data_IF_296219903122
#
_entry.id   IF_296219903122
#
_cell.length_a   1.000
_cell.length_b   1.000
_cell.length_c   1.000
_cell.angle_alpha   90.00
_cell.angle_beta   90.00
_cell.angle_gamma   90.00
#
_symmetry.space_group_name_H-M   'P 1'
#
loop_
_entity.id
_entity.type
_entity.pdbx_description
1 polymer ?
#
# COMPACT_ATOMS: atom_id res chain seq x y z
N UNK A 1 12.12 21.98 -5.19
CA UNK A 1 11.55 23.36 -5.15
C UNK A 1 11.10 24.44 -4.28
N UNK A 2 10.58 24.45 -3.49
CA UNK A 2 9.97 25.17 -2.48
C UNK A 2 11.39 25.66 -1.84
N UNK A 3 12.28 24.80 -1.57
CA UNK A 3 13.61 25.44 -0.44
C UNK A 3 14.28 25.94 -1.31
N UNK A 4 14.56 26.25 -2.63
CA UNK A 4 15.34 26.56 -3.51
C UNK A 4 14.27 28.43 -3.48
N UNK A 5 13.40 28.17 -3.66
CA UNK A 5 12.03 29.15 -4.04
C UNK A 5 12.79 30.17 -2.50
N UNK A 6 12.24 29.78 -1.41
CA UNK A 6 12.02 30.21 0.08
C UNK A 6 14.14 30.80 -0.14
N UNK A 7 14.96 30.21 -0.43
CA UNK A 7 16.45 30.80 -0.49
C UNK A 7 16.82 32.08 -1.74
N UNK A 8 16.09 31.82 -2.81
CA UNK A 8 15.99 33.29 -3.30
C UNK A 8 15.16 34.22 -3.03
N UNK A 9 14.05 33.81 -2.65
CA UNK A 9 13.13 35.75 -2.05
C UNK A 9 14.15 35.86 -0.91
N UNK A 10 14.78 34.81 0.21
CA UNK A 10 15.60 35.44 1.18
C UNK A 10 16.69 36.50 0.96
N UNK A 11 17.69 35.89 -0.17
CA UNK A 11 18.81 36.43 -0.89
C UNK A 11 18.08 37.58 -1.41
N UNK A 12 17.05 38.15 -1.88
CA UNK A 12 16.28 39.27 -2.53
C UNK A 12 16.17 40.31 -1.30
N UNK A 13 15.98 39.95 0.08
CA UNK A 13 15.66 40.37 1.30
C UNK A 13 14.05 40.66 1.36
N UNK A 14 13.48 38.92 0.25
CA UNK A 14 12.06 39.30 0.60
C UNK A 14 11.41 39.27 1.99
N UNK A 15 9.92 39.49 2.41
CA UNK A 15 9.72 39.45 4.15
C UNK A 15 8.96 37.87 4.04
N UNK A 16 8.81 37.25 3.02
CA UNK A 16 8.02 36.01 2.89
C UNK A 16 7.94 35.61 1.67
N UNK A 17 7.32 34.37 1.22
CA UNK A 17 6.86 33.29 0.32
C UNK A 17 5.55 32.61 0.31
N UNK A 18 4.59 33.19 -0.85
CA UNK A 18 3.43 32.36 -1.27
C UNK A 18 3.89 31.22 -2.40
N UNK A 19 4.36 29.95 -1.94
CA UNK A 19 4.26 29.12 -3.36
C UNK A 19 3.22 28.09 -3.88
N UNK A 20 2.78 28.61 -5.21
CA UNK A 20 1.48 27.64 -5.73
C UNK A 20 2.10 26.42 -6.08
N UNK A 21 1.26 25.02 -5.92
CA UNK A 21 1.84 23.88 -6.64
C UNK A 21 0.66 23.01 -6.41
N UNK A 22 0.91 21.80 -6.81
CA UNK A 22 -0.22 20.41 -6.65
C UNK A 22 -0.24 20.59 -5.01
N UNK A 23 -2.01 19.94 -5.10
CA UNK A 23 -1.79 20.41 -3.79
C UNK A 23 -1.59 18.74 -2.77
N UNK A 24 -0.43 18.76 -1.99
CA UNK A 24 -0.02 18.14 -0.90
C UNK A 24 -0.13 17.94 0.31
N UNK A 25 -0.20 17.08 0.99
CA UNK A 25 -0.55 17.28 2.91
C UNK A 25 0.56 17.13 3.26
N UNK A 26 1.86 16.96 2.75
CA UNK A 26 3.02 17.20 3.68
C UNK A 26 3.56 18.47 3.63
N UNK A 27 3.73 19.03 4.95
CA UNK A 27 4.31 20.15 5.68
C UNK A 27 5.36 20.28 5.20
N UNK A 28 5.66 21.06 4.34
CA UNK A 28 7.18 21.59 4.29
C UNK A 28 8.18 22.03 5.75
N UNK A 29 9.61 21.16 5.69
CA UNK A 29 10.32 21.59 7.07
C UNK A 29 10.50 23.27 6.96
N UNK A 30 10.70 23.75 8.20
CA UNK A 30 11.31 25.52 8.11
C UNK A 30 11.62 25.94 6.90
N UNK A 31 11.18 27.15 6.12
CA UNK A 31 11.79 27.43 5.20
C UNK A 31 12.82 28.80 5.73
N UNK A 32 13.13 29.04 6.80
CA UNK A 32 13.61 29.96 7.34
C UNK A 32 12.89 31.48 7.16
N UNK A 33 11.83 31.54 6.58
CA UNK A 33 11.44 33.01 6.12
C UNK A 33 10.06 32.51 6.47
N UNK A 34 8.69 33.39 6.71
CA UNK A 34 7.25 33.37 6.59
C UNK A 34 7.06 32.61 5.08
N UNK A 35 6.22 31.66 5.13
CA UNK A 35 6.08 30.63 4.14
C UNK A 35 4.64 30.11 4.15
N UNK A 36 4.19 30.04 2.95
CA UNK A 36 2.36 29.59 2.61
C UNK A 36 2.57 28.77 1.78
N UNK A 37 2.13 27.54 1.37
CA UNK A 37 1.80 26.71 0.29
C UNK A 37 0.55 26.83 -0.06
N UNK A 38 0.00 26.73 -1.21
CA UNK A 38 -1.04 27.01 -1.74
C UNK A 38 -1.58 26.42 -2.66
N UNK A 39 -2.57 25.51 -3.08
CA UNK A 39 -2.88 25.24 -4.10
C UNK A 39 -2.61 26.12 -5.79
N UNK A 40 -2.84 25.84 -6.93
CA UNK A 40 -3.27 26.63 -8.24
C UNK A 40 -4.26 27.33 -8.34
N UNK A 41 -5.48 26.71 -7.66
CA UNK A 41 -6.36 27.89 -7.58
C UNK A 41 -6.23 28.97 -6.60
N UNK A 42 -6.33 28.92 -5.82
CA UNK A 42 -5.55 30.14 -4.72
C UNK A 42 -4.39 30.73 -5.60
N UNK A 43 -3.45 30.03 -6.20
CA UNK A 43 -2.46 30.62 -6.57
C UNK A 43 -2.94 31.68 -7.57
N UNK A 44 -3.72 31.04 -8.54
CA UNK A 44 -3.98 31.85 -9.17
C UNK A 44 -5.14 32.89 -9.20
N UNK A 45 -5.28 32.61 -8.20
CA UNK A 45 -6.88 34.22 -7.52
C UNK A 45 -5.76 35.11 -6.99
N UNK A 46 -4.69 34.95 -6.43
CA UNK A 46 -3.31 35.74 -5.67
C UNK A 46 -3.17 36.14 -6.91
N UNK A 47 -2.93 35.98 -7.97
CA UNK A 47 -1.88 36.42 -9.58
C UNK A 47 -3.10 37.30 -9.79
N UNK A 48 -4.57 37.51 -9.68
CA UNK A 48 -5.55 37.92 -10.39
C UNK A 48 -5.73 39.41 -9.23
N UNK A 49 -5.32 38.81 -8.52
CA UNK A 49 -5.47 39.84 -7.26
C UNK A 49 -4.32 41.33 -7.18
N UNK A 50 -3.07 40.67 -7.69
CA UNK A 50 -2.12 41.33 -7.46
C UNK A 50 -2.12 42.15 -9.07
N UNK A 51 -2.95 41.84 -10.26
CA UNK A 51 -2.85 42.14 -11.23
C UNK A 51 -3.96 43.49 -11.07
N UNK A 52 -4.68 43.56 -10.53
CA UNK A 52 -6.10 44.51 -10.34
C UNK A 52 -6.05 45.59 -9.25
N UNK A 53 -5.11 45.48 -8.11
CA UNK A 53 -4.49 46.17 -7.35
C UNK A 53 -3.39 47.11 -6.89
N UNK A 54 -3.77 48.36 -7.30
CA UNK A 54 -2.50 49.01 -6.82
C UNK A 54 -1.43 48.87 -5.68
N UNK A 55 -1.99 48.37 -4.69
CA UNK A 55 -0.92 47.97 -3.45
C UNK A 55 -1.36 46.56 -2.82
N UNK A 56 -1.24 46.01 -3.49
CA UNK A 56 -1.56 44.61 -2.91
C UNK A 56 -0.83 44.02 -1.57
N UNK A 57 -1.23 44.04 -0.76
CA UNK A 57 -1.04 43.23 0.44
C UNK A 57 -1.89 42.01 1.06
N UNK A 58 -0.94 41.24 1.99
CA UNK A 58 -1.25 39.69 2.30
C UNK A 58 -0.79 39.38 3.67
N UNK A 59 -1.20 39.02 4.66
CA UNK A 59 -0.63 38.74 6.20
C UNK A 59 -0.51 36.81 5.96
N UNK A 60 0.20 36.80 7.30
CA UNK A 60 0.55 35.32 7.39
C UNK A 60 0.22 35.49 8.86
N UNK A 61 -0.74 34.44 8.99
CA UNK A 61 -1.37 34.17 10.25
C UNK A 61 -0.43 33.48 11.21
N UNK A 62 -0.59 32.73 12.33
CA UNK A 62 0.00 31.70 12.86
C UNK A 62 -0.38 30.89 12.18
N UNK A 63 0.68 29.76 12.68
CA UNK A 63 0.34 28.15 12.56
C UNK A 63 -0.63 27.52 12.74
N UNK A 64 -1.61 26.57 12.31
CA UNK A 64 -2.66 26.17 13.12
C UNK A 64 -2.57 24.33 12.68
N UNK A 65 -2.85 23.81 13.67
CA UNK A 65 -3.23 22.30 13.20
C UNK A 65 -4.81 21.98 13.59
N UNK A 66 -5.56 21.69 12.47
CA UNK A 66 -6.89 21.29 11.93
C UNK A 66 -6.98 19.20 12.23
N UNK A 67 -8.03 18.95 13.13
CA UNK A 67 -7.52 17.98 13.52
C UNK A 67 -9.63 17.46 12.76
N UNK A 68 -9.80 16.63 12.05
CA UNK A 68 -10.62 16.01 11.57
C UNK A 68 -11.81 17.07 10.63
N UNK A 69 -12.66 16.31 9.94
CA UNK A 69 -13.16 17.38 8.87
C UNK A 69 -12.09 18.06 7.64
N UNK A 70 -11.76 16.46 7.29
CA UNK A 70 -10.33 16.62 6.25
C UNK A 70 -10.48 15.26 5.87
N UNK A 71 -11.21 14.81 4.23
CA UNK A 71 -10.61 13.49 3.86
C UNK A 71 -8.90 12.82 4.05
N UNK A 72 -9.19 11.32 4.81
CA UNK A 72 -7.58 10.78 5.16
C UNK A 72 -7.93 9.77 5.37
N UNK A 73 -7.41 8.65 5.22
CA UNK A 73 -6.36 8.81 4.72
C UNK A 73 -5.72 8.60 2.88
N UNK A 74 -4.82 9.54 2.46
CA UNK A 74 -4.53 9.89 1.08
C UNK A 74 -3.13 9.10 0.70
N UNK A 75 -2.97 8.36 -0.10
CA UNK A 75 -1.32 8.08 -0.62
C UNK A 75 -0.59 9.12 -0.68
N UNK A 76 0.26 9.18 -0.19
CA UNK A 76 1.16 10.55 -0.42
C UNK A 76 1.71 10.57 -1.86
N UNK A 77 2.15 11.71 -2.55
CA UNK A 77 2.46 11.75 -3.92
C UNK A 77 3.80 11.45 -4.15
N UNK A 78 5.25 10.65 -3.28
CA UNK A 78 6.25 10.49 -2.97
C UNK A 78 6.09 9.03 -2.64
N UNK A 79 5.17 8.42 -2.57
CA UNK A 79 4.69 6.95 -2.09
C UNK A 79 5.11 6.03 -3.05
N UNK A 80 6.16 5.59 -3.49
CA UNK A 80 6.65 4.48 -4.71
C UNK A 80 5.47 3.72 -4.76
N UNK A 81 5.33 3.67 -6.34
CA UNK A 81 3.67 2.67 -6.86
C UNK A 81 4.59 1.55 -7.49
N UNK A 82 3.72 0.45 -7.28
CA UNK A 82 3.91 -0.73 -8.22
C UNK A 82 3.27 -0.64 -9.51
N UNK A 83 3.38 -1.92 -10.30
CA UNK A 83 4.03 -3.02 -10.16
C UNK A 83 5.30 -3.03 -9.49
N UNK A 84 6.21 -4.13 -9.14
CA UNK A 84 7.37 -4.90 -8.48
C UNK A 84 8.19 -4.66 -10.04
N UNK A 85 9.50 -4.11 -10.09
CA UNK A 85 10.14 -4.48 -10.89
C UNK A 85 11.00 -5.60 -11.50
N UNK A 86 11.07 -6.51 -9.91
CA UNK A 86 12.02 -7.31 -9.50
C UNK A 86 11.37 -9.06 -9.39
N UNK A 87 9.83 -8.36 -9.30
CA UNK A 87 8.91 -9.48 -9.54
C UNK A 87 7.26 -9.25 -10.11
N UNK A 88 7.32 -9.50 -11.21
CA UNK A 88 5.58 -8.49 -11.89
C UNK A 88 4.45 -9.47 -11.39
N UNK A 89 4.99 -10.39 -11.17
CA UNK A 89 3.72 -11.35 -10.71
C UNK A 89 3.17 -11.37 -8.96
N UNK A 90 4.39 -10.53 -8.06
CA UNK A 90 3.81 -9.73 -6.69
C UNK A 90 3.37 -8.50 -6.46
N UNK A 91 2.23 -8.18 -6.10
CA UNK A 91 1.45 -7.25 -5.72
C UNK A 91 2.36 -6.33 -4.83
N UNK A 92 3.08 -4.90 -5.06
CA UNK A 92 4.25 -4.09 -4.20
C UNK A 92 3.42 -2.24 -4.09
N UNK A 93 2.60 -1.64 -3.51
CA UNK A 93 3.41 -2.15 -1.58
C UNK A 93 2.04 -3.48 -1.95
N UNK A 94 2.36 -3.42 -0.09
CA UNK A 94 1.72 -5.01 0.38
C UNK A 94 0.30 -3.89 1.21
N UNK A 95 0.86 -2.66 1.99
CA UNK A 95 0.13 -2.33 2.79
C UNK A 95 0.35 -0.75 3.14
N UNK A 96 -0.40 0.46 3.21
CA UNK A 96 -0.54 1.87 3.51
C UNK A 96 -0.56 1.93 5.13
N UNK A 97 0.24 2.74 5.57
CA UNK A 97 -0.03 3.55 7.04
C UNK A 97 0.52 5.23 7.25
N UNK A 98 0.18 5.28 7.81
CA UNK A 98 0.81 6.92 8.51
C UNK A 98 2.13 7.28 7.90
N UNK A 99 2.21 7.93 7.29
CA UNK A 99 3.59 8.92 6.83
C UNK A 99 4.14 9.72 6.27
N UNK A 100 2.77 10.86 6.87
CA UNK A 100 3.40 12.11 6.71
C UNK A 100 2.65 12.67 7.61
N UNK A 101 4.03 14.33 8.16
CA UNK A 101 3.94 14.88 8.77
C UNK A 101 3.86 14.15 10.47
N UNK A 102 4.66 12.66 10.49
CA UNK A 102 4.80 12.07 12.00
C UNK A 102 5.46 13.15 12.44
N UNK A 103 5.14 12.98 14.17
CA UNK A 103 5.75 13.53 15.32
C UNK A 103 6.75 12.76 15.88
N UNK A 104 7.80 12.45 15.76
CA UNK A 104 9.42 11.64 16.44
C UNK A 104 10.04 12.29 16.78
N UNK A 105 10.75 11.75 17.97
CA UNK A 105 11.70 12.02 18.75
C UNK A 105 12.91 12.08 17.62
N UNK A 106 13.78 13.67 18.24
CA UNK A 106 15.00 13.78 17.08
C UNK A 106 15.97 14.23 18.13
N UNK A 107 17.45 13.85 17.39
CA UNK A 107 18.06 14.14 18.53
C UNK A 107 18.53 15.62 18.33
N UNK A 108 18.69 15.93 19.64
CA UNK A 108 18.97 17.84 19.68
C UNK A 108 20.11 18.51 19.17
N UNK A 109 21.42 17.20 19.22
CA UNK A 109 22.58 17.19 18.54
C UNK A 109 22.54 17.03 17.08
N UNK A 110 21.79 16.29 16.22
CA UNK A 110 21.50 16.36 15.01
C UNK A 110 20.78 17.82 14.50
N UNK A 111 20.23 18.63 15.10
CA UNK A 111 19.05 19.67 15.22
C UNK A 111 20.16 20.69 15.63
N UNK A 112 20.58 20.75 15.91
CA UNK A 112 21.89 21.80 16.94
C UNK A 112 22.23 22.92 15.61
N UNK A 113 22.63 22.42 15.09
CA UNK A 113 23.09 23.30 13.40
C UNK A 113 22.05 23.96 12.55
N UNK A 114 20.19 23.60 13.31
CA UNK A 114 19.71 23.79 12.89
C UNK A 114 19.13 25.68 13.04
N UNK A 115 18.76 26.47 12.21
CA UNK A 115 18.75 27.75 12.57
C UNK A 115 17.78 28.20 14.36
N UNK A 116 17.23 27.07 14.00
CA UNK A 116 15.95 26.64 15.31
C UNK A 116 16.32 26.57 16.62
N UNK A 117 17.86 26.25 16.72
CA UNK A 117 17.94 25.66 18.02
C UNK A 117 18.01 23.73 18.07
N UNK A 118 18.51 23.26 19.02
CA UNK A 118 18.17 21.95 19.26
C UNK A 118 16.34 21.56 19.68
N UNK A 119 15.73 20.66 19.00
CA UNK A 119 14.87 20.49 19.49
C UNK A 119 14.57 18.92 19.14
N UNK A 120 13.57 17.94 20.61
CA UNK A 120 13.76 16.31 20.93
C UNK A 120 12.44 16.34 19.94
N UNK A 121 12.03 16.78 19.66
CA UNK A 121 10.73 16.43 18.56
C UNK A 121 10.77 17.33 17.07
N UNK A 122 10.54 16.47 15.74
CA UNK A 122 10.77 16.62 14.55
C UNK A 122 9.38 16.31 13.53
N UNK A 123 8.60 16.78 12.88
CA UNK A 123 7.61 16.40 12.06
C UNK A 123 8.18 16.00 10.67
N UNK A 124 8.49 14.60 10.28
CA UNK A 124 9.18 14.31 9.34
C UNK A 124 7.64 13.61 8.61
N UNK A 125 8.31 13.25 7.02
CA UNK A 125 7.63 11.99 6.10
C UNK A 125 7.94 11.67 5.17
N UNK A 126 7.30 10.61 4.81
CA UNK A 126 7.85 9.00 4.11
C UNK A 126 7.64 8.14 4.40
N UNK A 127 7.78 6.70 3.74
CA UNK A 127 7.76 5.25 4.40
C UNK A 127 8.44 5.21 5.27
N UNK A 128 9.68 5.63 5.27
CA UNK A 128 10.04 5.43 6.74
C UNK A 128 9.68 6.19 8.05
N UNK A 129 8.44 6.58 8.20
CA UNK A 129 7.71 6.84 8.86
C UNK A 129 6.25 6.01 9.14
N UNK A 130 6.24 5.45 7.73
CA UNK A 130 5.08 4.62 7.73
C UNK A 130 5.43 3.27 8.25
N UNK A 131 6.73 2.69 7.63
CA UNK A 131 7.36 1.47 8.19
C UNK A 131 6.93 1.13 9.26
N UNK A 132 7.58 1.76 10.71
CA UNK A 132 7.67 1.82 11.70
C UNK A 132 6.30 1.36 12.55
N UNK A 133 5.35 1.45 11.84
CA UNK A 133 4.15 1.82 12.63
C UNK A 133 3.45 0.33 12.26
N UNK A 134 3.83 -0.31 11.03
CA UNK A 134 3.39 -1.93 10.82
C UNK A 134 4.25 -2.30 11.36
N UNK A 135 5.55 -2.00 11.86
CA UNK A 135 6.06 -3.02 12.59
C UNK A 135 6.10 -3.22 14.09
N UNK A 136 5.04 -2.09 15.16
CA UNK A 136 4.67 -1.89 15.90
C UNK A 136 2.93 -2.97 15.92
N UNK A 137 2.53 -2.66 14.62
CA UNK A 137 1.04 -3.52 14.10
C UNK A 137 1.49 -4.79 14.03
N UNK A 138 2.59 -5.49 13.45
CA UNK A 138 2.91 -6.65 13.58
C UNK A 138 3.60 -7.37 14.97
N UNK A 139 4.27 -6.58 15.93
CA UNK A 139 4.58 -6.44 16.58
C UNK A 139 3.42 -7.06 17.71
N UNK A 140 2.42 -6.16 17.98
CA UNK A 140 1.46 -6.85 18.53
C UNK A 140 0.47 -7.74 18.09
N UNK A 141 0.15 -7.93 16.82
CA UNK A 141 -0.48 -9.18 16.28
C UNK A 141 0.42 -10.36 16.70
N UNK A 142 2.09 -10.66 16.56
CA UNK A 142 3.07 -11.49 17.06
C UNK A 142 2.71 -11.30 18.58
N UNK A 143 2.14 -10.57 19.32
CA UNK A 143 2.29 -10.33 20.68
C UNK A 143 0.48 -11.78 21.14
N UNK A 144 0.09 -10.93 20.63
CA UNK A 144 -1.73 -11.68 20.93
C UNK A 144 -2.15 -13.33 20.01
N UNK A 145 -1.11 -12.98 19.17
CA UNK A 145 -1.05 -14.94 18.62
C UNK A 145 0.65 -15.33 18.49
N UNK A 146 1.09 -15.69 19.56
CA UNK A 146 2.24 -15.79 20.14
C UNK A 146 3.14 -17.07 18.41
N UNK A 147 2.16 -17.82 18.35
CA UNK A 147 2.55 -19.19 17.71
C UNK A 147 2.21 -18.88 15.95
N UNK A 148 1.51 -17.74 15.32
CA UNK A 148 1.24 -17.36 13.86
C UNK A 148 2.91 -16.95 13.08
N UNK A 149 2.79 -17.38 11.86
CA UNK A 149 3.62 -17.40 11.11
C UNK A 149 4.07 -15.64 10.94
N UNK A 150 5.43 -15.32 10.11
CA UNK A 150 5.32 -14.17 9.83
C UNK A 150 4.49 -14.02 8.77
N UNK A 151 4.03 -14.51 8.03
CA UNK A 151 3.13 -14.52 6.50
C UNK A 151 1.64 -14.97 7.09
N UNK A 152 1.36 -15.17 8.06
CA UNK A 152 0.05 -15.40 8.69
C UNK A 152 -0.24 -13.84 8.98
N UNK A 153 0.49 -13.35 10.23
CA UNK A 153 0.63 -11.70 10.31
C UNK A 153 0.88 -10.60 9.47
N UNK A 154 1.64 -11.16 8.53
CA UNK A 154 1.64 -10.58 7.36
C UNK A 154 0.20 -9.94 6.16
N UNK A 155 -0.47 -11.98 6.42
CA UNK A 155 -2.08 -11.60 5.89
C UNK A 155 -2.71 -10.93 6.38
N UNK A 156 -2.80 -10.99 7.79
CA UNK A 156 -3.42 -10.63 8.86
C UNK A 156 -4.06 -9.01 8.50
N UNK A 157 -2.20 -8.69 8.65
CA UNK A 157 -2.14 -7.00 8.53
C UNK A 157 -3.08 -6.78 6.54
N UNK A 158 -2.94 -7.45 5.66
CA UNK A 158 -3.21 -7.12 4.15
C UNK A 158 -4.94 -7.24 4.30
N UNK A 159 -5.47 -8.48 4.54
CA UNK A 159 -6.85 -8.93 4.12
C UNK A 159 -7.71 -7.85 5.18
N UNK A 160 -6.87 -7.76 6.17
CA UNK A 160 -8.37 -6.71 6.76
C UNK A 160 -8.02 -4.70 6.80
N UNK A 161 -7.47 -4.38 5.44
CA UNK A 161 -6.74 -3.21 5.47
C UNK A 161 -8.11 -2.93 4.64
N UNK A 162 -8.22 -0.94 5.48
CA UNK A 162 -9.32 -0.61 5.09
C UNK A 162 -9.33 0.08 3.22
N UNK A 163 -9.94 0.40 2.38
CA UNK A 163 -9.77 0.82 1.00
C UNK A 163 -10.48 1.93 1.10
N UNK A 164 -11.04 2.29 2.01
CA UNK A 164 -11.94 3.63 2.07
C UNK A 164 -11.61 4.35 3.62
N UNK A 165 -11.89 5.26 3.40
CA UNK A 165 -11.73 6.71 4.60
C UNK A 165 -13.14 6.64 5.56
N UNK A 166 -13.02 7.51 6.77
CA UNK A 166 -13.70 7.69 7.35
C UNK A 166 -15.31 8.29 7.18
N UNK A 167 -15.15 8.53 5.66
CA UNK A 167 -16.44 9.02 5.16
C UNK A 167 -16.96 7.94 4.13
N UNK A 168 -16.35 6.69 4.03
CA UNK A 168 -16.96 5.55 3.42
C UNK A 168 -16.48 5.99 1.82
N UNK A 169 -15.34 6.69 1.72
CA UNK A 169 -14.96 7.17 0.09
C UNK A 169 -13.89 6.34 -0.05
N UNK A 170 -14.16 6.32 -1.34
CA UNK A 170 -12.55 5.63 -1.48
C UNK A 170 -11.22 6.09 -1.32
N UNK A 171 -10.04 5.33 -0.97
CA UNK A 171 -8.54 5.87 -0.78
C UNK A 171 -8.32 6.47 -2.07
N UNK A 172 -7.52 7.97 -2.13
CA UNK A 172 -7.30 8.18 -3.09
C UNK A 172 -5.70 8.14 -3.25
N UNK A 173 -4.92 8.50 -4.45
CA UNK A 173 -3.52 8.80 -4.57
C UNK A 173 -3.19 10.10 -4.76
N UNK A 174 -2.19 10.62 -3.83
CA UNK A 174 -1.63 12.38 -4.58
C UNK A 174 -1.34 12.24 -6.37
N UNK A 175 -1.55 13.33 -6.67
CA UNK A 175 -0.47 13.05 -8.17
C UNK A 175 -1.11 14.61 -8.66
N UNK A 176 -0.57 14.81 -10.10
CA UNK A 176 -0.80 15.67 -10.75
C UNK A 176 -1.58 15.07 -12.69
N UNK A 177 -2.81 14.86 -11.94
CA UNK A 177 -4.01 15.07 -10.80
C UNK A 177 -3.52 13.72 -10.01
N UNK A 178 -4.74 14.40 -9.19
CA UNK A 178 -5.38 13.25 -8.03
C UNK A 178 -5.69 12.32 -9.05
N UNK A 179 -5.78 10.68 -8.56
CA UNK A 179 -7.01 9.55 -8.81
C UNK A 179 -7.11 9.22 -7.98
N UNK A 180 -7.95 8.20 -8.20
CA UNK A 180 -8.61 7.10 -7.24
C UNK A 180 -7.15 6.19 -6.97
N UNK A 181 -7.48 5.68 -5.55
CA UNK A 181 -6.22 4.78 -5.22
C UNK A 181 -6.37 3.41 -5.84
N UNK A 182 -5.17 2.84 -6.04
CA UNK A 182 -5.53 1.17 -6.61
C UNK A 182 -4.36 0.64 -5.49
N UNK A 183 -4.90 -1.14 -6.08
CA UNK A 183 -3.82 -1.91 -5.35
C UNK A 183 -2.24 -1.47 -5.16
N UNK A 184 -1.75 -0.75 -6.35
CA UNK A 184 -0.60 -0.67 -6.53
C UNK A 184 -0.01 0.96 -5.93
N UNK A 185 -0.96 1.59 -5.36
CA UNK A 185 -0.66 2.67 -4.50
C UNK A 185 -0.67 1.96 -2.88
N UNK A 186 -1.68 1.51 -2.49
CA UNK A 186 -1.79 0.57 -1.39
C UNK A 186 -1.73 -0.65 -0.89
N UNK A 187 -1.73 -1.48 -2.05
CA UNK A 187 -1.83 -3.09 -1.68
C UNK A 187 -3.20 -3.31 -1.21
N UNK A 188 -3.10 -3.88 0.03
CA UNK A 188 -4.38 -4.30 0.87
C UNK A 188 -5.14 -3.00 1.30
N UNK A 189 -4.97 -1.99 1.21
CA UNK A 189 -5.37 -0.54 1.89
C UNK A 189 -4.70 0.29 2.72
N UNK A 190 -5.28 0.76 3.80
CA UNK A 190 -4.86 1.47 4.81
C UNK A 190 -5.11 0.52 6.44
N UNK A 191 -3.98 0.51 6.72
CA UNK A 191 -3.78 -0.31 8.12
C UNK A 191 -5.22 -0.73 9.21
N UNK A 192 -4.89 -1.55 9.52
CA UNK A 192 -6.46 -1.42 10.46
C UNK A 192 -6.35 -2.47 11.70
N UNK A 193 -5.50 -2.09 12.64
CA UNK A 193 -5.21 -2.75 13.93
C UNK A 193 -6.04 -3.76 14.51
N UNK A 194 -7.50 -3.34 14.64
CA UNK A 194 -8.63 -3.93 15.46
C UNK A 194 -9.51 -5.14 14.81
N UNK A 195 -8.88 -4.89 13.14
CA UNK A 195 -9.83 -6.19 12.31
C UNK A 195 -8.57 -6.99 12.32
N UNK A 196 -7.00 -6.37 12.01
CA UNK A 196 -6.01 -7.46 12.20
C UNK A 196 -5.55 -8.27 13.08
N UNK A 197 -6.19 -8.03 14.51
CA UNK A 197 -5.85 -9.12 15.42
C UNK A 197 -6.97 -10.01 15.58
N UNK A 198 -8.06 -9.98 14.57
CA UNK A 198 -9.28 -11.70 14.08
C UNK A 198 -9.59 -11.23 12.73
N UNK A 199 -8.78 -11.33 11.97
CA UNK A 199 -8.89 -11.74 10.29
C UNK A 199 -9.47 -12.79 10.07
N UNK A 200 -10.02 -13.76 10.83
CA UNK A 200 -11.07 -14.49 10.45
C UNK A 200 -10.18 -16.17 9.42
N UNK A 201 -9.42 -15.76 8.00
CA UNK A 201 -8.83 -16.17 7.72
C UNK A 201 -7.01 -15.93 7.37
N UNK A 202 -6.26 -16.88 7.13
CA UNK A 202 -4.95 -15.99 6.84
C UNK A 202 -4.30 -16.95 5.79
N UNK A 203 -4.01 -16.27 5.01
CA UNK A 203 -2.72 -16.64 3.74
C UNK A 203 -1.60 -17.58 4.44
N UNK A 204 -1.23 -18.24 5.05
CA UNK A 204 -0.27 -18.88 6.01
C UNK A 204 1.02 -19.42 4.87
N UNK A 205 1.87 -19.42 5.07
CA UNK A 205 3.15 -19.84 4.05
C UNK A 205 4.46 -20.15 4.77
N UNK A 206 5.35 -21.51 4.42
CA UNK A 206 6.22 -21.95 5.35
C UNK A 206 7.75 -21.06 4.68
N UNK A 207 8.87 -21.32 4.97
CA UNK A 207 10.31 -21.17 4.09
C UNK A 207 10.54 -21.92 2.85
N UNK A 208 9.43 -22.96 3.29
CA UNK A 208 9.27 -23.84 1.65
C UNK A 208 8.76 -23.31 0.30
N UNK A 209 7.86 -22.45 0.81
CA UNK A 209 7.13 -21.70 -0.09
C UNK A 209 8.07 -21.04 -1.26
N UNK A 210 8.51 -20.04 0.20
CA UNK A 210 9.77 -18.79 -0.28
C UNK A 210 10.84 -19.57 -1.16
N UNK A 211 10.77 -20.85 -0.89
CA UNK A 211 12.39 -21.39 -1.63
C UNK A 211 12.07 -21.75 -3.16
N UNK A 212 10.38 -22.52 -3.23
CA UNK A 212 9.90 -22.58 -4.06
C UNK A 212 9.47 -21.29 -5.41
N UNK A 213 9.53 -20.66 -4.97
CA UNK A 213 9.16 -18.66 -5.32
C UNK A 213 10.53 -18.42 -5.47
N UNK A 214 11.76 -18.25 -4.91
CA UNK A 214 12.90 -18.23 -5.80
C UNK A 214 13.41 -19.30 -6.48
N UNK A 215 13.33 -20.23 -6.68
CA UNK A 215 13.55 -21.74 -7.48
C UNK A 215 13.06 -20.88 -9.20
N UNK A 216 11.45 -20.35 -9.11
CA UNK A 216 10.51 -19.95 -9.95
C UNK A 216 11.63 -18.78 -10.64
N UNK A 217 11.97 -17.57 -9.86
CA UNK A 217 12.94 -16.87 -10.46
C UNK A 217 13.65 -16.73 -10.72
N UNK A 218 14.52 -18.07 -11.23
CA UNK A 218 15.43 -18.65 -11.55
C UNK A 218 17.19 -18.35 -10.88
N UNK A 219 16.97 -18.00 -9.75
CA UNK A 219 17.75 -18.55 -8.33
C UNK A 219 18.54 -19.63 -8.13
N UNK A 220 20.07 -19.65 -8.37
CA UNK A 220 20.50 -20.96 -7.78
C UNK A 220 20.53 -21.84 -6.57
N UNK A 221 20.85 -23.14 -6.47
CA UNK A 221 20.35 -24.00 -5.29
C UNK A 221 21.69 -22.82 -4.04
N UNK A 222 23.10 -22.44 -4.39
CA UNK A 222 23.79 -22.29 -3.70
C UNK A 222 23.40 -20.57 -2.90
N UNK A 223 22.87 -19.86 -3.98
CA UNK A 223 22.88 -18.67 -3.32
C UNK A 223 21.54 -18.65 -2.22
N UNK A 224 20.21 -19.75 -2.62
CA UNK A 224 19.15 -20.14 -2.21
C UNK A 224 19.66 -20.53 -0.52
N UNK A 225 20.64 -21.29 -0.74
CA UNK A 225 21.14 -22.28 0.77
C UNK A 225 21.56 -21.09 1.69
N UNK A 226 22.57 -20.02 0.76
CA UNK A 226 23.20 -19.07 1.60
C UNK A 226 22.39 -18.10 2.20
N UNK A 227 21.13 -17.66 1.60
CA UNK A 227 20.15 -17.13 1.78
C UNK A 227 19.16 -17.21 2.96
N UNK A 228 18.42 -18.90 2.52
CA UNK A 228 17.97 -19.60 3.92
C UNK A 228 18.54 -20.14 5.15
N UNK A 229 19.75 -20.07 4.92
CA UNK A 229 20.83 -21.06 5.94
C UNK A 229 20.68 -22.41 6.01
N UNK A 230 20.00 -23.01 4.90
CA UNK A 230 19.55 -24.25 4.90
C UNK A 230 20.60 -25.17 3.95
N UNK A 231 21.19 -26.01 4.28
CA UNK A 231 21.60 -26.68 3.15
C UNK A 231 21.03 -28.74 3.22
N UNK A 232 21.39 -29.16 2.41
CA UNK A 232 21.18 -29.08 0.57
C UNK A 232 19.62 -27.61 0.68
N UNK A 233 19.96 -27.04 -0.18
CA UNK A 233 18.37 -26.78 -0.85
C UNK A 233 18.26 -27.30 -1.99
N UNK A 234 17.30 -27.79 -2.47
CA UNK A 234 16.97 -28.02 -3.97
C UNK A 234 15.69 -27.81 -4.23
N UNK A 235 16.60 -26.82 -5.62
CA UNK A 235 14.56 -26.66 -6.44
C UNK A 235 14.35 -28.00 -7.11
N UNK A 236 12.82 -28.37 -6.58
CA UNK A 236 11.91 -29.23 -7.72
C UNK A 236 12.20 -29.16 -9.00
N UNK A 237 12.37 -30.06 -10.08
CA UNK A 237 12.54 -30.13 -11.44
C UNK A 237 11.02 -29.02 -12.19
N UNK A 238 10.21 -29.29 -11.23
CA UNK A 238 9.23 -28.79 -12.12
C UNK A 238 9.05 -27.49 -11.32
N UNK A 239 9.31 -26.28 -11.26
CA UNK A 239 9.02 -24.71 -11.18
C UNK A 239 7.71 -24.67 -11.49
N UNK A 240 7.20 -24.26 -10.14
CA UNK A 240 5.96 -23.71 -10.18
C UNK A 240 5.75 -21.81 -10.31
N UNK A 241 4.87 -21.54 -10.89
CA UNK A 241 4.49 -20.11 -11.43
C UNK A 241 4.62 -19.24 -9.84
N UNK A 242 5.34 -18.00 -10.16
CA UNK A 242 5.54 -17.00 -9.26
C UNK A 242 4.16 -16.49 -8.54
N UNK A 243 3.39 -16.66 -9.63
CA UNK A 243 1.84 -16.22 -9.06
C UNK A 243 0.92 -17.39 -8.09
N UNK A 244 1.55 -18.33 -8.11
CA UNK A 244 0.95 -19.25 -6.92
C UNK A 244 1.64 -19.11 -5.83
N UNK A 245 2.43 -18.01 -5.38
CA UNK A 245 2.82 -18.00 -3.91
C UNK A 245 1.41 -17.67 -3.05
N UNK A 246 0.99 -18.09 -2.09
CA UNK A 246 0.31 -18.30 -1.20
C UNK A 246 0.09 -16.82 -0.47
N UNK A 247 0.02 -15.23 -1.43
CA UNK A 247 -0.35 -14.06 -0.84
C UNK A 247 -1.52 -14.02 -0.87
N UNK A 248 -1.76 -13.38 0.38
CA UNK A 248 -3.10 -12.16 0.05
C UNK A 248 -3.18 -11.48 -1.05
N UNK A 249 -2.76 -11.27 -2.08
CA UNK A 249 -3.06 -10.53 -3.33
C UNK A 249 -2.61 -11.60 -4.72
N UNK A 250 -3.65 -11.64 -5.89
CA UNK A 250 -3.41 -11.92 -6.88
C UNK A 250 -2.86 -11.08 -8.09
N UNK A 251 -1.93 -11.04 -8.31
CA UNK A 251 -1.49 -10.45 -9.42
C UNK A 251 -1.00 -11.26 -10.60
N UNK A 252 -1.79 -11.08 -12.21
CA UNK A 252 -1.21 -11.46 -13.76
C UNK A 252 -0.69 -10.75 -14.03
N UNK A 253 1.01 -10.63 -14.48
CA UNK A 253 1.02 -9.67 -15.22
C UNK A 253 1.00 -9.65 -16.98
N UNK A 254 0.59 -10.81 -17.23
CA UNK A 254 -0.11 -10.84 -18.57
C UNK A 254 -1.11 -11.95 -18.72
N UNK A 255 -2.32 -11.75 -18.89
CA UNK A 255 -3.85 -12.81 -19.11
C UNK A 255 -3.64 -13.06 -20.78
N UNK A 256 -3.47 -13.85 -21.31
CA UNK A 256 -3.74 -14.13 -22.78
C UNK A 256 -5.04 -14.63 -23.03
N UNK A 257 -5.04 -15.45 -22.10
CA UNK A 257 -6.20 -16.26 -22.45
C UNK A 257 -7.55 -16.99 -21.02
N UNK A 258 -6.45 -17.95 -20.41
CA UNK A 258 -7.08 -18.00 -19.20
C UNK A 258 -5.93 -18.54 -17.98
N UNK A 259 -5.89 -18.25 -16.86
CA UNK A 259 -4.97 -18.70 -16.16
C UNK A 259 -5.90 -19.14 -14.20
N UNK A 260 -5.23 -19.99 -13.77
CA UNK A 260 -5.72 -20.45 -12.88
C UNK A 260 -5.10 -20.33 -11.69
N UNK A 261 -5.06 -19.91 -10.38
CA UNK A 261 -4.31 -19.22 -9.05
C UNK A 261 -4.89 -20.41 -8.09
N UNK A 262 -4.13 -20.93 -7.45
CA UNK A 262 -4.55 -21.37 -6.33
C UNK A 262 -3.99 -21.17 -4.78
N UNK A 263 -4.67 -20.88 -3.93
CA UNK A 263 -4.70 -20.56 -2.79
C UNK A 263 -5.12 -21.58 -1.61
N UNK A 264 -4.60 -21.55 -0.58
CA UNK A 264 -5.20 -22.19 0.79
C UNK A 264 -5.17 -20.98 2.01
N UNK A 265 -5.76 -21.09 2.49
CA UNK A 265 -6.35 -20.10 3.71
C UNK A 265 -6.98 -21.18 4.83
N UNK A 266 -6.14 -20.43 6.13
CA UNK A 266 -6.04 -21.16 7.56
C UNK A 266 -7.15 -20.41 7.92
N UNK A 267 -8.22 -21.59 8.71
CA UNK A 267 -9.35 -20.61 9.58
C UNK A 267 -8.62 -20.81 11.27
N UNK A 268 -8.04 -19.10 11.80
CA UNK A 268 -8.10 -18.42 12.58
C UNK A 268 -8.37 -17.99 13.80
N UNK A 269 -10.20 -18.13 13.44
CA UNK A 269 -11.16 -17.68 13.81
C UNK A 269 -11.80 -19.08 14.75
N UNK A 270 -12.96 -19.46 15.68
CA UNK A 270 -13.58 -20.65 16.24
C UNK A 270 -13.73 -21.62 15.49
N UNK A 271 -14.07 -22.60 16.29
CA UNK A 271 -14.94 -23.72 15.48
C UNK A 271 -16.09 -24.01 15.26
N UNK A 272 -16.28 -23.86 14.04
CA UNK A 272 -17.16 -24.15 13.04
C UNK A 272 -17.36 -22.41 12.23
N UNK A 273 -17.15 -22.30 10.75
CA UNK A 273 -17.01 -21.29 10.29
C UNK A 273 -17.57 -21.37 8.69
N UNK A 274 -18.46 -21.10 8.32
CA UNK A 274 -18.71 -20.68 6.80
C UNK A 274 -18.63 -19.33 5.85
N UNK A 275 -17.68 -19.47 5.54
CA UNK A 275 -17.22 -18.43 4.50
C UNK A 275 -17.67 -18.32 3.26
N UNK A 276 -18.37 -17.41 2.48
CA UNK A 276 -19.03 -17.17 1.07
C UNK A 276 -18.11 -16.46 0.54
N UNK A 277 -17.78 -16.26 -0.73
CA UNK A 277 -17.07 -16.06 -1.37
C UNK A 277 -17.95 -14.70 -2.68
N UNK A 278 -17.75 -13.76 -2.39
CA UNK A 278 -17.94 -12.36 -3.23
C UNK A 278 -17.25 -11.87 -4.32
N UNK A 279 -17.05 -11.51 -5.46
CA UNK A 279 -16.26 -11.26 -6.60
C UNK A 279 -16.65 -10.09 -7.17
N UNK A 280 -15.75 -8.98 -6.99
CA UNK A 280 -15.94 -8.03 -7.89
C UNK A 280 -14.88 -8.01 -9.28
N UNK A 281 -14.74 -8.98 -10.57
CA UNK A 281 -14.25 -8.65 -11.23
C UNK A 281 -13.09 -8.08 -12.03
N UNK A 282 -12.30 -7.40 -12.14
CA UNK A 282 -11.37 -6.47 -13.23
C UNK A 282 -12.10 -6.11 -14.32
N UNK A 283 -12.01 -5.49 -14.38
CA UNK A 283 -12.51 -4.91 -15.82
C UNK A 283 -11.91 -5.89 -17.19
N UNK A 284 -12.47 -6.10 -18.08
CA UNK A 284 -12.50 -7.12 -19.25
C UNK A 284 -12.09 -8.47 -18.62
N UNK A 285 -12.25 -8.93 -17.85
CA UNK A 285 -11.84 -10.27 -16.94
C UNK A 285 -13.09 -11.11 -16.37
N UNK A 286 -13.26 -12.18 -16.39
CA UNK A 286 -14.48 -13.17 -15.57
C UNK A 286 -13.31 -13.59 -14.79
N UNK A 287 -13.91 -13.85 -13.48
CA UNK A 287 -13.26 -14.21 -12.55
C UNK A 287 -14.43 -15.69 -11.97
N UNK A 288 -13.94 -16.50 -12.09
CA UNK A 288 -14.49 -17.91 -11.05
C UNK A 288 -14.00 -18.52 -10.15
N UNK A 289 -14.49 -18.54 -8.96
CA UNK A 289 -13.72 -19.54 -8.16
C UNK A 289 -14.63 -21.04 -7.43
N UNK A 290 -13.23 -21.68 -7.55
CA UNK A 290 -13.81 -23.21 -6.87
C UNK A 290 -13.68 -22.91 -5.38
N UNK A 291 -14.01 -23.89 -4.80
CA UNK A 291 -14.98 -24.07 -4.53
C UNK A 291 -15.36 -21.97 -3.95
N UNK A 292 -16.77 -22.03 -4.33
CA UNK A 292 -17.38 -20.43 -4.30
C UNK A 292 -17.75 -20.53 -2.40
N UNK A 293 -17.66 -21.81 -1.70
CA UNK A 293 -18.31 -21.30 -0.17
C UNK A 293 -16.72 -22.51 0.71
N UNK A 294 -16.30 -22.00 1.54
CA UNK A 294 -15.39 -22.48 2.41
C UNK A 294 -15.82 -22.97 3.86
N UNK A 295 -16.00 -24.17 4.15
CA UNK A 295 -16.36 -24.91 5.49
C UNK A 295 -15.40 -25.45 6.43
N UNK A 296 -15.54 -24.40 7.85
CA UNK A 296 -14.54 -24.86 8.60
C UNK A 296 -14.84 -25.71 9.76
N UNK A 297 -14.47 -26.75 10.37
CA UNK A 297 -14.92 -27.40 11.81
C UNK A 297 -13.27 -27.42 12.61
N UNK A 298 -13.70 -28.39 13.50
CA UNK A 298 -13.09 -28.76 14.97
C UNK A 298 -11.60 -29.71 13.58
N UNK A 299 -11.66 -30.30 12.43
CA UNK A 299 -11.06 -31.44 12.18
C UNK A 299 -10.36 -30.47 10.66
N UNK A 300 -11.15 -29.79 10.12
CA UNK A 300 -10.80 -29.12 8.80
C UNK A 300 -10.52 -27.48 8.88
N UNK A 301 -9.41 -27.31 9.44
CA UNK A 301 -8.64 -26.07 9.36
C UNK A 301 -8.08 -25.15 8.50
N UNK A 302 -7.37 -26.09 7.32
CA UNK A 302 -7.32 -25.33 5.81
C UNK A 302 -7.85 -25.94 5.26
N UNK A 303 -8.10 -24.93 4.49
CA UNK A 303 -8.78 -25.30 2.68
C UNK A 303 -8.34 -24.74 1.91
N UNK A 304 -8.07 -25.06 0.22
CA UNK A 304 -8.02 -24.70 -0.63
C UNK A 304 -8.66 -24.30 -1.64
N UNK A 305 -8.51 -23.37 -2.33
CA UNK A 305 -9.63 -22.85 -3.24
C UNK A 305 -8.74 -22.24 -4.55
N UNK A 306 -9.54 -22.42 -5.80
CA UNK A 306 -9.20 -21.95 -6.89
C UNK A 306 -9.87 -20.76 -7.98
N UNK A 307 -8.50 -20.01 -8.07
CA UNK A 307 -9.56 -18.49 -8.57
C UNK A 307 -8.84 -18.60 -10.38
N UNK A 308 -10.02 -19.01 -11.15
CA UNK A 308 -10.05 -19.18 -12.32
C UNK A 308 -10.15 -17.68 -13.01
N UNK A 309 -9.05 -17.22 -13.90
CA UNK A 309 -9.05 -16.01 -14.71
C UNK A 309 -9.49 -16.28 -16.30
N UNK A 310 -10.78 -15.16 -17.08
CA UNK A 310 -10.72 -15.56 -18.55
C UNK A 310 -10.93 -14.25 -18.57
N UNK A 311 -9.55 -13.99 -19.80
CA UNK A 311 -10.02 -12.64 -21.11
C UNK A 311 -11.63 -12.49 -21.65
N UNK A 312 -11.68 -11.55 -21.64
CA UNK A 312 -12.66 -11.26 -22.24
C UNK A 312 -12.63 -10.66 -23.79
N UNK A 313 -11.25 -9.61 -24.00
CA UNK A 313 -10.73 -9.06 -24.65
C UNK A 313 -9.82 -10.05 -25.27
N UNK A 314 -9.19 -9.56 -26.64
CA UNK A 314 -8.15 -9.98 -27.33
C UNK A 314 -7.35 -8.69 -27.77
N UNK A 315 -6.80 -8.15 -26.69
CA UNK A 315 -5.94 -6.84 -26.99
C UNK A 315 -5.21 -6.41 -25.52
N UNK A 316 -3.62 -6.03 -26.14
CA UNK A 316 -2.93 -5.48 -25.65
C UNK A 316 -2.98 -4.47 -24.06
N UNK A 317 -3.80 -4.98 -23.14
CA UNK A 317 -4.52 -3.66 -21.91
C UNK A 317 -3.48 -3.52 -21.47
N UNK A 318 -4.43 -2.31 -20.59
CA UNK A 318 -3.55 -1.79 -19.02
C UNK A 318 -3.72 -2.99 -18.26
N UNK A 319 -3.04 -2.69 -16.41
CA UNK A 319 -3.68 -3.32 -15.44
C UNK A 319 -5.27 -2.75 -15.29
N UNK A 320 -5.92 -3.58 -14.81
CA UNK A 320 -7.42 -3.68 -14.55
C UNK A 320 -7.25 -4.43 -12.84
N UNK A 321 -8.33 -3.96 -12.16
CA UNK A 321 -8.47 -4.04 -10.74
C UNK A 321 -9.49 -4.59 -10.13
N UNK A 322 -10.17 -5.55 -9.04
CA UNK A 322 -10.95 -6.08 -8.65
C UNK A 322 -10.72 -6.62 -7.21
N UNK A 323 -11.47 -7.41 -6.97
CA UNK A 323 -11.15 -8.09 -5.65
C UNK A 323 -12.52 -8.87 -5.06
N UNK A 324 -11.62 -9.81 -3.99
CA UNK A 324 -12.38 -11.08 -3.83
C UNK A 324 -12.20 -10.84 -2.30
N UNK A 325 -13.63 -11.49 -1.78
CA UNK A 325 -13.99 -11.17 -0.67
C UNK A 325 -14.55 -12.64 -0.06
N UNK A 326 -14.07 -13.06 1.40
CA UNK A 326 -14.44 -13.87 1.89
C UNK A 326 -15.10 -13.29 3.46
N UNK A 327 -16.62 -13.53 3.44
CA UNK A 327 -17.24 -13.36 4.48
C UNK A 327 -17.79 -14.18 5.19
N UNK A 328 -18.06 -14.47 7.06
CA UNK A 328 -18.87 -15.68 7.48
C UNK A 328 -20.49 -14.41 8.06
N UNK A 329 -20.53 -13.29 7.98
CA UNK A 329 -21.13 -12.33 8.67
C UNK A 329 -20.32 -11.56 9.78
N UNK A 330 -19.38 -12.10 10.16
CA UNK A 330 -18.25 -11.35 11.61
C UNK A 330 -17.04 -10.61 10.94
N UNK A 331 -16.01 -12.01 9.92
CA UNK A 331 -14.92 -11.14 9.03
C UNK A 331 -15.44 -11.19 7.61
N UNK A 332 -14.25 -10.35 6.85
CA UNK A 332 -14.33 -9.82 5.98
C UNK A 332 -13.01 -9.86 5.68
N UNK A 333 -12.38 -10.67 4.88
CA UNK A 333 -10.79 -10.95 4.51
C UNK A 333 -11.03 -10.78 2.49
N UNK A 334 -10.51 -9.41 2.67
CA UNK A 334 -10.20 -8.85 0.78
C UNK A 334 -9.16 -9.18 0.73
N UNK A 335 -9.35 -9.88 -0.59
CA UNK A 335 -7.89 -10.18 -1.38
C UNK A 335 -7.72 -9.21 -2.68
N UNK A 336 -6.94 -8.53 -3.27
CA UNK A 336 -6.67 -7.40 -4.02
C UNK A 336 -6.72 -8.54 -5.74
N UNK A 337 -6.98 -8.37 -6.71
CA UNK A 337 -6.88 -8.93 -8.31
C UNK A 337 -6.66 -8.05 -9.14
N UNK A 338 -5.85 -8.27 -9.12
CA UNK A 338 -4.74 -7.37 -10.47
C UNK A 338 -4.66 -8.12 -11.39
N UNK A 339 -4.73 -7.62 -12.84
CA UNK A 339 -4.54 -8.14 -13.96
C UNK A 339 -4.60 -7.25 -15.32
N UNK A 340 -4.05 -7.74 -15.94
CA UNK A 340 -3.17 -7.14 -17.30
C UNK A 340 -3.99 -7.78 -18.32
N UNK A 341 -4.44 -7.61 -19.56
CA UNK A 341 -4.86 -8.76 -20.82
C UNK A 341 -3.72 -8.49 -21.64
N UNK A 342 -3.36 -9.07 -22.36
CA UNK A 342 -2.37 -9.46 -23.33
C UNK A 342 -2.56 -10.47 -24.79
N UNK A 343 -2.17 -10.06 -25.56
CA UNK A 343 -2.16 -10.96 -26.67
C UNK A 343 -0.74 -11.51 -26.70
N UNK A 344 -1.22 -12.89 -27.16
CA UNK A 344 -0.05 -13.61 -28.14
C UNK A 344 0.39 -12.99 -29.03
N UNK A 345 1.51 -12.83 -29.26
CA UNK A 345 1.97 -11.94 -30.84
C UNK A 345 2.98 -13.36 -30.91
N UNK A 346 2.32 -14.13 -31.85
CA UNK A 346 3.28 -14.86 -32.95
C UNK A 346 4.72 -14.40 -33.76
N UNK A 347 5.70 -14.28 -33.53
CA UNK A 347 6.81 -13.83 -33.87
C UNK A 347 7.08 -14.99 -35.10
#
# INVERSE_FOLDING_TARGET
MTLVAASTVTKAHGAGVIFAKFPTKDVSLPLGIHAIVVDFEVGTALLHYIGITRKPVVKFGSTKTIVGGIMSPEVAYFSSRGPSSISPSILKPDVAAPGVNILASWSPVSSASTKHGPFNFKLESGTSMACPHIAAVAAIIKSAHPDWSPAAVKSAIITTASVKDEYDQILVAQGAPYKQGDPFDYGGGHVDLNTATHPGLVFDMSIHDHIQFLCSMGYNNSAISHMTRQNPTECAHHRVSEEQLNLPSILIPELTSRASIWRTVTNVSGVNSVYYANVESPAGVIVELFPSVLKFNSTVRKQKFQVVFRSRLKVQGRYSFGSLVWEDGKHVVRVPLIVRIGITISA
#
